data_IF_202479185899
#
_entry.id   IF_202479185899
#
_cell.length_a   1.000
_cell.length_b   1.000
_cell.length_c   1.000
_cell.angle_alpha   90.00
_cell.angle_beta   90.00
_cell.angle_gamma   90.00
#
_symmetry.space_group_name_H-M   'P 1'
#
loop_
_entity.id
_entity.type
_entity.pdbx_description
1 polymer ?
#
# COMPACT_ATOMS: atom_id res chain seq x y z
N UNK A 1 -8.96 5.07 -9.60
CA UNK A 1 -8.71 3.94 -8.16
C UNK A 1 -8.81 2.73 -8.05
N UNK A 2 -10.04 2.62 -8.50
CA UNK A 2 -11.25 1.69 -8.28
C UNK A 2 -10.29 0.56 -8.34
N UNK A 3 -9.69 0.00 -9.16
CA UNK A 3 -8.94 -1.31 -9.36
C UNK A 3 -7.67 -1.71 -8.65
N UNK A 4 -6.87 -0.58 -7.94
CA UNK A 4 -5.60 -0.88 -7.05
C UNK A 4 -5.94 -0.73 -5.86
N UNK A 5 -7.20 0.17 -5.04
CA UNK A 5 -8.21 -0.89 -4.48
C UNK A 5 -8.75 -1.75 -3.64
N UNK A 6 -9.31 -2.23 -5.00
CA UNK A 6 -9.62 -3.69 -4.72
C UNK A 6 -8.86 -4.93 -4.59
N UNK A 7 -7.64 -4.77 -5.58
CA UNK A 7 -6.95 -5.73 -5.56
C UNK A 7 -5.82 -5.36 -3.76
N UNK A 8 -5.78 -3.88 -3.54
CA UNK A 8 -4.84 -3.69 -1.74
C UNK A 8 -6.03 -4.64 -1.33
N UNK A 9 -7.73 -4.02 -0.87
CA UNK A 9 -7.91 -5.03 -0.27
C UNK A 9 -8.24 -6.38 -0.10
N UNK A 10 -8.41 -7.01 -1.49
CA UNK A 10 -7.97 -8.65 -1.91
C UNK A 10 -6.39 -9.37 -1.30
N UNK A 11 -5.99 -8.30 -1.25
CA UNK A 11 -4.16 -8.81 -1.23
C UNK A 11 -4.24 -8.95 0.81
N UNK A 12 -4.88 -7.57 0.99
CA UNK A 12 -4.55 -7.12 2.60
C UNK A 12 -5.57 -8.04 3.65
N UNK A 13 -6.54 -8.45 3.42
CA UNK A 13 -7.92 -8.91 3.60
C UNK A 13 -8.22 -7.79 4.98
N UNK A 14 -8.05 -8.60 6.31
CA UNK A 14 -8.25 -7.94 7.32
C UNK A 14 -7.02 -6.50 8.04
N UNK A 15 -5.86 -6.78 6.96
CA UNK A 15 -4.99 -5.77 7.09
C UNK A 15 -5.34 -4.34 6.78
N UNK A 16 -6.17 -4.50 5.82
CA UNK A 16 -6.52 -2.94 4.99
C UNK A 16 -7.28 -1.91 6.15
N UNK A 17 -8.15 -2.73 7.40
CA UNK A 17 -8.86 -1.52 8.37
C UNK A 17 -7.40 -1.17 8.91
N UNK A 18 -6.61 -1.21 9.03
CA UNK A 18 -4.90 -0.43 9.79
C UNK A 18 -4.41 0.12 8.48
N UNK A 19 -4.22 -0.19 7.72
CA UNK A 19 -3.35 0.21 6.13
C UNK A 19 -4.29 0.70 5.13
N UNK A 20 -4.67 2.16 5.36
CA UNK A 20 -5.55 2.84 4.33
C UNK A 20 -4.19 3.21 2.97
N UNK A 21 -5.02 2.92 2.36
CA UNK A 21 -4.46 3.02 0.79
C UNK A 21 -4.73 4.82 0.32
N UNK A 22 -3.73 5.67 0.54
CA UNK A 22 -3.77 6.89 0.29
C UNK A 22 -3.56 7.50 -1.07
N UNK A 23 -2.32 7.09 -1.75
CA UNK A 23 -2.34 7.03 -3.17
C UNK A 23 -1.66 6.27 -3.69
N UNK A 24 -1.09 6.56 -4.89
CA UNK A 24 0.24 6.26 -5.37
C UNK A 24 1.11 7.66 -5.93
N UNK A 25 1.97 7.67 -6.17
CA UNK A 25 3.27 8.23 -6.58
C UNK A 25 4.86 7.88 -6.93
N UNK A 26 4.49 8.23 -8.84
CA UNK A 26 5.47 7.55 -9.52
C UNK A 26 6.06 5.92 -8.97
N UNK A 27 5.37 5.25 -8.75
CA UNK A 27 5.17 3.74 -8.39
C UNK A 27 5.35 3.49 -7.24
N UNK A 28 5.28 4.83 -6.03
CA UNK A 28 5.25 4.09 -4.55
C UNK A 28 3.89 4.59 -3.99
N UNK A 29 3.27 3.23 -3.60
CA UNK A 29 1.97 3.24 -2.72
C UNK A 29 2.48 3.96 -1.51
N UNK A 30 1.59 5.11 -1.54
CA UNK A 30 1.83 5.51 0.24
C UNK A 30 0.61 5.10 0.89
N UNK A 31 0.79 4.35 2.40
CA UNK A 31 -0.24 4.05 2.65
C UNK A 31 -0.12 4.60 4.45
N UNK A 32 -1.45 5.42 4.62
CA UNK A 32 -1.01 5.58 5.80
C UNK A 32 -1.52 4.68 6.90
N UNK A 33 -1.05 4.54 7.81
CA UNK A 33 -0.39 3.60 8.93
C UNK A 33 -1.47 4.07 10.46
N UNK A 34 -1.87 3.53 11.17
CA UNK A 34 -2.41 4.14 12.60
C UNK A 34 -1.52 3.86 13.28
N UNK A 35 -0.70 2.98 13.24
CA UNK A 35 0.66 3.26 14.43
C UNK A 35 1.44 2.76 14.43
N UNK A 36 2.94 3.21 15.00
CA UNK A 36 4.07 2.64 14.13
C UNK A 36 4.36 1.06 14.45
N UNK A 37 3.72 0.41 15.22
CA UNK A 37 3.47 -1.32 14.89
C UNK A 37 3.37 -1.82 13.19
N UNK A 38 2.24 -0.84 13.34
CA UNK A 38 1.35 -1.46 11.67
C UNK A 38 2.61 -1.10 10.99
N UNK A 39 3.35 0.72 11.01
CA UNK A 39 4.43 0.81 9.96
C UNK A 39 5.51 -0.29 9.85
N UNK A 40 5.87 -0.72 10.77
CA UNK A 40 6.93 -2.03 10.86
C UNK A 40 6.49 -3.21 10.51
N UNK A 41 5.03 -3.58 10.57
CA UNK A 41 4.83 -4.57 9.68
C UNK A 41 4.64 -4.71 8.31
N UNK A 42 4.32 -3.25 8.25
CA UNK A 42 4.09 -2.63 6.39
C UNK A 42 5.15 -2.65 5.82
N UNK A 43 6.25 -2.33 6.60
CA UNK A 43 7.82 -2.57 6.14
C UNK A 43 8.41 -3.63 5.91
N UNK A 44 8.15 -5.12 6.71
CA UNK A 44 8.57 -6.28 7.02
C UNK A 44 8.01 -6.76 5.33
N UNK A 45 6.53 -6.80 5.79
CA UNK A 45 5.47 -7.53 4.04
C UNK A 45 5.46 -6.65 3.12
N UNK A 46 6.13 -5.60 3.18
CA UNK A 46 5.98 -4.53 2.35
C UNK A 46 6.60 -4.80 0.32
N UNK A 47 7.59 -5.85 0.41
CA UNK A 47 8.18 -6.59 -0.79
C UNK A 47 7.58 -7.52 -1.25
N UNK A 48 6.47 -8.24 -0.35
CA UNK A 48 5.99 -9.09 -0.97
C UNK A 48 4.34 -8.83 -1.32
N UNK A 49 4.13 -7.65 -0.77
CA UNK A 49 3.04 -6.78 -1.32
C UNK A 49 2.84 -6.54 -2.55
N UNK A 50 4.00 -5.68 -3.06
CA UNK A 50 4.61 -5.35 -3.84
C UNK A 50 4.83 -6.28 -5.03
N UNK A 51 4.68 -7.32 -5.16
CA UNK A 51 5.42 -8.28 -5.61
C UNK A 51 3.93 -9.25 -6.16
N UNK A 52 3.10 -9.39 -5.10
CA UNK A 52 1.40 -9.62 -5.18
C UNK A 52 0.82 -8.72 -5.80
N UNK A 53 0.80 -7.49 -5.79
CA UNK A 53 -0.28 -6.46 -6.30
C UNK A 53 0.84 -6.35 -7.99
N UNK A 54 1.86 -6.52 -8.11
CA UNK A 54 2.38 -6.25 -9.32
C UNK A 54 1.66 -7.16 -10.23
N UNK A 55 1.23 -8.59 -9.80
CA UNK A 55 0.41 -9.53 -10.43
C UNK A 55 -0.89 -9.39 -11.17
N UNK A 56 -1.64 -8.82 -10.87
CA UNK A 56 -3.08 -8.10 -11.17
C UNK A 56 -2.52 -7.27 -12.63
N UNK A 57 -1.32 -6.62 -12.78
CA UNK A 57 -1.23 -5.74 -13.75
C UNK A 57 -0.79 -6.62 -15.26
N UNK A 58 -0.33 -5.71 -15.91
CA UNK A 58 -0.18 -6.69 -17.79
C UNK A 58 1.51 -6.35 -17.48
N UNK A 59 1.97 -5.15 -16.86
CA UNK A 59 3.05 -4.45 -16.87
C UNK A 59 3.41 -4.54 -14.90
N UNK A 60 4.62 -4.56 -14.15
CA UNK A 60 4.65 -4.49 -13.28
C UNK A 60 5.22 -2.98 -13.32
N UNK A 61 4.69 -1.87 -12.49
CA UNK A 61 4.46 -0.55 -12.44
C UNK A 61 4.97 -0.10 -10.74
N UNK A 62 4.29 -0.99 -10.11
CA UNK A 62 4.32 -0.89 -8.62
C UNK A 62 5.85 -1.20 -7.96
N UNK A 63 6.35 0.32 -7.70
CA UNK A 63 8.44 0.45 -7.12
C UNK A 63 8.19 -0.10 -5.71
N UNK A 64 7.45 0.38 -4.90
CA UNK A 64 7.70 0.02 -2.90
C UNK A 64 6.64 1.00 -2.71
N UNK A 65 6.49 0.69 -0.96
CA UNK A 65 5.30 0.98 -0.19
C UNK A 65 5.77 1.60 0.45
N UNK A 66 5.12 2.84 0.99
CA UNK A 66 5.66 4.05 1.92
C UNK A 66 5.09 4.50 3.11
N UNK A 67 5.28 3.91 4.36
CA UNK A 67 4.24 4.47 5.07
C UNK A 67 4.49 5.67 5.52
N UNK A 68 3.04 5.91 5.73
CA UNK A 68 2.60 7.80 5.62
C UNK A 68 1.93 8.01 6.84
N UNK A 69 2.04 8.99 8.32
CA UNK A 69 1.69 9.22 9.24
C UNK A 69 0.29 10.24 9.04
N UNK A 70 0.94 11.16 7.55
CA UNK A 70 -0.51 12.25 7.33
C UNK A 70 -0.72 12.05 6.36
N UNK A 71 -2.13 12.46 6.07
CA UNK A 71 -2.89 12.37 4.46
C UNK A 71 -1.90 12.74 3.49
N UNK A 72 -2.08 12.54 2.59
CA UNK A 72 -0.92 12.78 1.36
C UNK A 72 -1.38 14.17 1.11
N UNK A 73 -2.49 14.51 1.10
CA UNK A 73 -2.77 15.92 0.29
C UNK A 73 -2.64 17.12 1.10
N UNK A 74 -1.75 17.00 2.67
CA UNK A 74 -1.02 17.95 2.93
C UNK A 74 0.29 18.20 2.84
N UNK A 75 0.50 17.62 1.76
CA UNK A 75 2.48 18.05 1.45
C UNK A 75 2.07 18.11 0.29
#
# INVERSE_FOLDING_TARGET
>A
MLILDQVWEKELGHFSKHWVLEGVRRGILYVRVKSPTAAQELQLRGGGIVKSLNKYFKKSWIKGIRPTRKKLDDA
#
